data_IF_267127309985
#
_entry.id   IF_267127309985
#
_cell.length_a   1.000
_cell.length_b   1.000
_cell.length_c   1.000
_cell.angle_alpha   90.00
_cell.angle_beta   90.00
_cell.angle_gamma   90.00
#
_symmetry.space_group_name_H-M   'P 1'
#
loop_
_entity.id
_entity.type
_entity.pdbx_description
1 polymer ?
#
# COMPACT_ATOMS: atom_id res chain seq x y z
N UNK A 1 -53.81 -8.18 -22.58
CA UNK A 1 -54.19 -8.31 -20.70
C UNK A 1 -52.78 -7.93 -20.41
N UNK A 2 -52.25 -6.62 -19.96
CA UNK A 2 -51.89 -5.97 -19.64
C UNK A 2 -51.32 -6.64 -17.91
N UNK A 3 -50.13 -7.45 -17.22
CA UNK A 3 -49.52 -7.96 -16.26
C UNK A 3 -49.40 -6.47 -15.63
N UNK A 4 -50.31 -6.01 -14.70
CA UNK A 4 -49.49 -4.91 -14.00
C UNK A 4 -48.44 -5.67 -12.56
N UNK A 5 -46.99 -5.24 -13.05
CA UNK A 5 -46.05 -5.59 -12.25
C UNK A 5 -46.28 -4.72 -11.22
N UNK A 6 -46.33 -5.47 -10.28
CA UNK A 6 -47.03 -4.75 -8.79
C UNK A 6 -45.02 -4.65 -8.70
N UNK A 7 -44.76 -3.34 -8.30
CA UNK A 7 -43.36 -3.14 -7.33
C UNK A 7 -43.53 -3.48 -6.24
N UNK A 8 -43.09 -4.76 -5.94
CA UNK A 8 -43.14 -5.03 -4.26
C UNK A 8 -42.50 -4.00 -3.52
N UNK A 9 -42.64 -4.01 -2.42
CA UNK A 9 -42.39 -2.39 -1.45
C UNK A 9 -40.61 -2.86 -1.36
N UNK A 10 -40.38 -1.07 -2.09
CA UNK A 10 -38.26 -0.95 -2.27
C UNK A 10 -38.02 -1.52 -0.65
N UNK A 11 -36.92 -2.16 -0.84
CA UNK A 11 -36.24 -1.78 0.64
C UNK A 11 -35.76 -0.64 0.60
N UNK A 12 -35.67 -0.14 1.79
CA UNK A 12 -34.52 0.86 1.60
C UNK A 12 -32.98 0.44 1.22
N UNK A 13 -32.37 1.09 1.04
CA UNK A 13 -31.03 0.96 0.46
C UNK A 13 -29.89 0.72 1.53
N UNK A 14 -30.34 1.80 2.86
CA UNK A 14 -29.60 1.54 3.92
C UNK A 14 -31.00 1.62 4.97
N UNK A 15 -30.54 0.84 6.16
CA UNK A 15 -31.22 0.67 7.35
C UNK A 15 -31.22 2.12 8.21
N UNK A 16 -30.00 2.86 8.43
CA UNK A 16 -29.85 3.48 9.15
C UNK A 16 -28.98 4.62 8.40
N UNK A 17 -28.26 5.81 9.08
CA UNK A 17 -27.99 6.75 9.07
C UNK A 17 -26.08 6.60 8.93
N UNK A 18 -25.47 5.43 9.63
CA UNK A 18 -24.71 4.91 10.53
C UNK A 18 -24.24 3.83 8.98
N UNK A 19 -25.33 3.35 8.20
CA UNK A 19 -24.83 2.03 7.15
C UNK A 19 -25.10 3.22 5.95
N UNK A 20 -25.48 3.88 5.74
CA UNK A 20 -24.99 5.25 4.61
C UNK A 20 -23.83 5.70 4.40
N UNK A 21 -23.22 6.12 5.93
CA UNK A 21 -22.38 6.54 5.92
C UNK A 21 -21.20 5.72 5.79
N UNK A 22 -21.32 4.23 6.40
CA UNK A 22 -20.46 3.19 6.13
C UNK A 22 -20.15 3.15 4.21
N UNK A 23 -21.40 2.73 3.82
CA UNK A 23 -21.32 2.53 2.05
C UNK A 23 -20.66 3.82 1.87
N UNK A 24 -21.05 5.21 1.89
CA UNK A 24 -20.29 6.31 1.25
C UNK A 24 -18.60 6.49 1.24
N UNK A 25 -18.18 5.60 2.78
CA UNK A 25 -16.84 5.72 3.05
C UNK A 25 -15.78 4.76 1.93
N UNK A 26 -16.81 3.52 2.21
CA UNK A 26 -16.32 2.29 1.04
C UNK A 26 -16.43 2.35 -0.02
N UNK A 27 -17.09 3.28 -0.95
CA UNK A 27 -17.03 3.77 -2.14
C UNK A 27 -15.90 4.45 -2.10
N UNK A 28 -15.89 5.50 -1.81
CA UNK A 28 -14.76 6.69 -1.81
C UNK A 28 -13.45 5.79 -1.61
N UNK A 29 -13.20 4.81 -1.10
CA UNK A 29 -12.04 3.98 -1.03
C UNK A 29 -11.98 3.54 -1.66
N UNK A 30 -13.07 2.76 -2.54
CA UNK A 30 -12.70 2.11 -3.80
C UNK A 30 -12.55 3.30 -5.30
N UNK A 31 -12.58 4.09 -5.48
CA UNK A 31 -11.89 5.26 -5.60
C UNK A 31 -10.55 5.61 -6.28
N UNK A 32 -9.70 5.12 -5.18
CA UNK A 32 -8.24 5.43 -4.74
C UNK A 32 -7.85 3.80 -4.61
N UNK A 33 -6.53 4.24 -5.58
CA UNK A 33 -5.52 2.87 -5.25
C UNK A 33 -3.99 3.94 -5.21
N UNK A 34 -3.26 2.96 -5.02
CA UNK A 34 -1.88 3.27 -4.82
C UNK A 34 -1.21 2.10 -6.02
N UNK A 35 -0.61 2.77 -6.79
CA UNK A 35 0.29 2.31 -7.97
C UNK A 35 0.48 0.26 -8.15
N UNK A 36 1.01 0.38 -6.63
CA UNK A 36 2.14 -0.73 -6.34
C UNK A 36 1.36 -1.28 -5.29
N UNK A 37 1.76 -2.52 -4.48
CA UNK A 37 1.30 -3.02 -3.10
C UNK A 37 2.30 -2.39 -2.07
N UNK A 38 3.49 -2.01 -2.87
CA UNK A 38 4.49 -1.05 -1.87
C UNK A 38 5.26 -0.09 -2.69
N UNK A 39 5.32 1.55 -1.75
CA UNK A 39 5.78 2.22 -2.27
C UNK A 39 7.50 2.42 -2.03
N UNK A 40 8.32 2.59 -2.51
CA UNK A 40 9.79 2.48 -2.31
C UNK A 40 10.54 3.58 -3.51
N UNK A 41 10.69 4.88 -3.08
CA UNK A 41 11.16 5.78 -4.36
C UNK A 41 12.62 5.96 -4.45
N UNK A 42 12.52 5.32 -5.28
CA UNK A 42 14.70 5.18 -5.59
C UNK A 42 14.68 6.33 -6.53
N UNK A 43 14.34 7.14 -7.39
CA UNK A 43 14.69 8.21 -7.93
C UNK A 43 12.90 9.43 -8.03
N UNK A 44 13.40 10.52 -7.19
CA UNK A 44 12.85 11.36 -7.14
C UNK A 44 12.96 12.31 -8.79
N UNK A 45 11.48 13.39 -8.62
CA UNK A 45 11.00 14.09 -9.57
C UNK A 45 11.50 15.11 -9.53
N UNK A 46 12.30 15.84 -10.70
CA UNK A 46 12.76 17.11 -11.02
C UNK A 46 14.19 16.98 -11.24
N UNK A 47 15.44 17.99 -11.28
CA UNK A 47 16.75 17.83 -11.68
C UNK A 47 17.53 17.00 -11.27
N UNK A 48 18.33 16.02 -11.66
CA UNK A 48 19.30 15.15 -11.25
C UNK A 48 20.54 14.64 -12.08
N UNK A 49 21.13 14.01 -11.61
CA UNK A 49 22.13 13.55 -12.49
C UNK A 49 21.58 12.24 -13.32
N UNK A 50 21.72 12.76 -14.58
CA UNK A 50 21.44 11.48 -15.37
C UNK A 50 22.33 10.08 -15.51
N UNK A 51 21.31 9.11 -15.25
CA UNK A 51 22.25 7.73 -15.25
C UNK A 51 22.85 7.29 -16.29
N UNK A 52 22.88 8.09 -17.50
CA UNK A 52 23.29 7.38 -18.95
C UNK A 52 24.19 8.54 -19.10
N UNK A 53 24.10 9.72 -18.37
CA UNK A 53 25.26 10.84 -19.20
C UNK A 53 25.70 11.56 -18.09
N UNK A 54 27.17 11.45 -17.90
CA UNK A 54 27.82 12.92 -17.35
C UNK A 54 27.25 14.21 -17.13
N UNK A 55 25.51 14.29 -17.04
CA UNK A 55 25.31 15.40 -17.36
C UNK A 55 23.75 15.43 -16.13
N UNK A 56 23.40 16.51 -15.62
CA UNK A 56 22.13 17.08 -14.93
C UNK A 56 21.23 17.13 -16.20
N UNK A 57 19.54 15.99 -15.76
CA UNK A 57 18.69 16.40 -16.41
C UNK A 57 17.60 16.08 -16.19
N UNK A 58 16.71 16.62 -16.66
CA UNK A 58 14.91 16.85 -15.56
C UNK A 58 14.35 15.37 -15.65
N UNK A 59 13.96 14.64 -14.91
CA UNK A 59 13.04 13.86 -14.56
C UNK A 59 11.99 14.29 -14.14
N UNK A 60 10.68 13.33 -15.61
CA UNK A 60 9.82 14.04 -15.33
C UNK A 60 9.21 13.56 -14.87
N UNK A 61 9.19 12.05 -14.19
CA UNK A 61 8.40 11.37 -12.89
C UNK A 61 9.02 10.79 -11.67
N UNK A 62 8.71 9.43 -11.55
CA UNK A 62 9.55 9.19 -10.35
C UNK A 62 9.61 7.66 -10.53
N UNK A 63 10.22 6.86 -10.29
CA UNK A 63 10.93 5.76 -9.94
C UNK A 63 10.67 5.09 -9.24
N UNK A 64 9.83 3.56 -8.94
CA UNK A 64 9.55 3.15 -7.57
C UNK A 64 9.88 1.76 -7.93
N UNK A 65 10.70 1.26 -7.08
CA UNK A 65 11.14 0.15 -6.64
C UNK A 65 10.20 -1.36 -7.10
N UNK A 66 10.05 -1.99 -7.75
CA UNK A 66 9.71 -3.44 -8.34
C UNK A 66 10.44 -4.33 -9.22
N UNK A 67 10.02 -5.57 -9.02
CA UNK A 67 10.47 -6.15 -10.08
C UNK A 67 9.06 -7.38 -10.67
N UNK A 68 8.58 -7.61 -11.49
CA UNK A 68 7.43 -8.14 -11.85
C UNK A 68 6.49 -7.86 -10.88
N UNK A 69 6.23 -6.79 -9.95
CA UNK A 69 4.76 -6.67 -9.38
C UNK A 69 3.59 -6.12 -10.77
N UNK A 70 2.60 -6.38 -10.11
CA UNK A 70 1.25 -5.68 -10.63
C UNK A 70 1.53 -4.28 -10.39
N UNK A 71 1.36 -3.53 -11.43
CA UNK A 71 0.70 -2.53 -11.38
C UNK A 71 -0.25 -2.14 -11.86
N UNK A 72 -1.18 -0.86 -10.45
CA UNK A 72 -2.61 -0.72 -10.77
C UNK A 72 -2.72 0.81 -11.29
N UNK A 73 -4.20 1.10 -11.60
CA UNK A 73 -4.97 2.28 -11.75
C UNK A 73 -4.73 2.76 -10.86
N UNK A 74 -3.89 3.77 -10.26
CA UNK A 74 -4.71 4.68 -9.00
C UNK A 74 -5.45 5.52 -9.37
N UNK A 75 -6.35 5.96 -10.25
CA UNK A 75 -7.75 6.36 -10.22
C UNK A 75 -9.04 5.78 -11.12
N UNK A 76 -10.15 5.90 -11.24
CA UNK A 76 -11.10 5.38 -12.10
C UNK A 76 -10.80 6.52 -13.66
N UNK A 77 -10.88 5.90 -14.68
CA UNK A 77 -11.11 6.69 -15.50
C UNK A 77 -10.67 5.85 -17.28
N UNK A 78 -10.19 6.28 -18.02
CA UNK A 78 -9.93 5.56 -19.38
C UNK A 78 -8.40 5.59 -20.00
N UNK A 79 -8.21 4.21 -20.69
CA UNK A 79 -6.50 3.66 -21.22
C UNK A 79 -6.81 4.78 -22.30
N UNK A 80 -5.86 5.52 -22.61
CA UNK A 80 -5.72 7.06 -23.90
C UNK A 80 -4.64 6.40 -24.38
N UNK A 81 -3.51 5.70 -24.01
CA UNK A 81 -2.69 5.01 -25.42
C UNK A 81 -1.85 3.60 -24.31
N UNK A 82 -1.89 3.02 -24.95
CA UNK A 82 -0.80 1.42 -25.17
C UNK A 82 -0.01 1.61 -26.28
N UNK A 83 1.79 1.58 -25.73
CA UNK A 83 2.72 1.55 -26.36
C UNK A 83 3.94 0.53 -25.79
N UNK A 84 4.13 0.10 -27.20
CA UNK A 84 4.97 -1.11 -26.81
C UNK A 84 6.67 -0.71 -27.35
N UNK A 85 7.45 -0.67 -27.24
CA UNK A 85 8.56 0.26 -27.47
C UNK A 85 9.65 -0.18 -26.71
N UNK A 86 11.12 -0.62 -26.88
CA UNK A 86 12.24 -0.47 -26.82
C UNK A 86 13.45 0.84 -26.35
N UNK A 87 12.64 1.11 -26.46
CA UNK A 87 12.99 3.05 -26.26
C UNK A 87 12.33 4.11 -25.30
N UNK A 88 13.16 4.90 -24.42
CA UNK A 88 12.68 5.99 -23.63
C UNK A 88 11.58 5.35 -22.59
N UNK A 89 10.50 5.67 -22.14
CA UNK A 89 9.23 4.59 -20.78
C UNK A 89 9.28 3.18 -21.42
N UNK A 90 9.84 2.67 -22.52
CA UNK A 90 9.56 1.01 -22.86
C UNK A 90 8.11 0.80 -23.21
N UNK A 91 7.68 -0.23 -22.79
CA UNK A 91 6.32 -0.84 -22.92
C UNK A 91 5.65 0.41 -22.00
N UNK A 92 4.56 0.87 -22.51
CA UNK A 92 4.05 2.02 -21.41
C UNK A 92 2.54 1.71 -21.35
N UNK A 93 1.59 2.48 -20.11
CA UNK A 93 0.34 3.10 -20.76
C UNK A 93 0.16 3.95 -19.91
N UNK A 94 -0.73 4.99 -20.74
CA UNK A 94 -1.22 5.74 -20.40
C UNK A 94 -2.63 6.17 -20.31
N UNK A 95 -2.66 6.36 -18.79
CA UNK A 95 -4.27 6.43 -18.65
C UNK A 95 -4.68 8.05 -18.32
N UNK A 96 -6.09 8.58 -18.61
CA UNK A 96 -7.12 10.04 -18.26
C UNK A 96 -7.68 9.79 -17.00
N UNK A 97 -7.60 10.48 -15.99
CA UNK A 97 -8.47 10.50 -15.00
C UNK A 97 -8.52 12.39 -15.05
N UNK A 98 -9.89 12.31 -15.93
CA UNK A 98 -10.13 13.37 -15.84
C UNK A 98 -9.33 14.61 -16.37
N UNK A 99 -9.15 16.05 -15.48
CA UNK A 99 -7.60 16.57 -16.05
C UNK A 99 -6.25 16.02 -15.97
N UNK A 100 -5.87 15.24 -15.33
CA UNK A 100 -4.86 14.42 -14.72
C UNK A 100 -4.74 13.09 -15.84
N UNK A 101 -3.44 12.99 -16.26
CA UNK A 101 -3.28 11.75 -16.85
C UNK A 101 -1.72 11.21 -16.25
N UNK A 102 -1.83 10.05 -15.89
CA UNK A 102 -0.73 9.45 -15.52
C UNK A 102 -0.50 8.02 -16.26
N UNK A 103 1.08 8.44 -16.88
CA UNK A 103 1.68 7.34 -17.23
C UNK A 103 2.38 5.93 -16.74
N UNK A 104 2.46 5.01 -16.98
CA UNK A 104 3.09 3.95 -15.98
C UNK A 104 4.18 2.97 -17.30
N UNK A 105 5.84 3.30 -16.96
CA UNK A 105 6.46 2.84 -17.58
C UNK A 105 7.20 1.64 -17.63
N UNK A 106 7.96 1.62 -18.28
CA UNK A 106 9.08 0.01 -18.50
C UNK A 106 8.32 -0.97 -17.74
N UNK A 107 6.83 -1.47 -18.22
CA UNK A 107 6.62 -2.44 -17.91
C UNK A 107 6.73 -3.77 -18.72
N UNK A 108 6.95 -4.78 -18.12
CA UNK A 108 7.22 -6.50 -18.73
C UNK A 108 5.99 -6.74 -19.40
N UNK A 109 4.57 -6.52 -18.98
CA UNK A 109 3.34 -7.05 -19.81
C UNK A 109 2.53 -6.06 -19.65
N UNK A 110 1.41 -5.55 -20.08
CA UNK A 110 0.11 -4.46 -20.30
C UNK A 110 -1.23 -5.35 -20.44
N UNK A 111 -2.26 -5.33 -19.71
CA UNK A 111 -2.90 -5.95 -19.29
C UNK A 111 -4.55 -5.32 -20.00
N UNK A 112 -3.98 -4.16 -20.32
CA UNK A 112 -5.48 -2.98 -20.39
C UNK A 112 -4.88 -2.61 -22.42
N UNK A 113 -6.03 -2.42 -23.15
CA UNK A 113 -6.04 -2.04 -24.37
C UNK A 113 -6.29 -0.31 -24.35
N UNK A 114 -6.21 0.38 -25.31
CA UNK A 114 -6.84 1.40 -25.79
C UNK A 114 -8.25 1.84 -25.67
N UNK A 115 -8.51 2.68 -24.95
CA UNK A 115 -9.84 2.88 -24.83
C UNK A 115 -10.87 2.03 -24.04
N UNK A 116 -10.49 0.98 -22.75
CA UNK A 116 -10.37 0.32 -21.80
C UNK A 116 -11.32 1.68 -20.76
N UNK A 117 -12.28 1.25 -20.05
CA UNK A 117 -12.18 1.86 -18.99
C UNK A 117 -12.37 1.20 -17.63
N UNK A 118 -11.10 1.91 -16.75
CA UNK A 118 -10.58 1.41 -15.82
C UNK A 118 -11.04 1.94 -14.23
N UNK A 119 -11.33 1.25 -13.53
CA UNK A 119 -11.35 1.63 -11.95
C UNK A 119 -10.26 1.57 -11.38
N UNK A 120 -9.90 2.62 -10.03
CA UNK A 120 -8.73 2.34 -9.33
C UNK A 120 -8.87 0.85 -9.06
N UNK A 121 -7.49 0.28 -9.00
CA UNK A 121 -7.16 -0.78 -8.66
C UNK A 121 -6.98 -1.73 -9.63
N UNK A 122 -7.51 -1.35 -10.53
CA UNK A 122 -7.66 -2.72 -12.13
C UNK A 122 -5.86 -2.71 -11.97
N UNK A 123 -5.63 -3.79 -12.50
CA UNK A 123 -4.32 -4.32 -12.76
C UNK A 123 -4.23 -3.91 -14.03
N UNK A 124 -3.49 -2.63 -14.85
CA UNK A 124 -2.85 -2.10 -15.98
C UNK A 124 -1.69 -2.77 -16.66
N UNK A 125 -0.84 -3.22 -16.18
CA UNK A 125 0.25 -4.26 -16.45
C UNK A 125 1.09 -4.59 -14.83
N UNK A 126 2.22 -5.36 -15.75
CA UNK A 126 3.31 -6.14 -14.84
C UNK A 126 4.39 -5.08 -14.88
N UNK A 127 4.95 -4.43 -13.80
CA UNK A 127 6.47 -3.94 -13.97
C UNK A 127 7.60 -4.52 -14.53
N UNK A 128 8.06 -3.74 -14.76
CA UNK A 128 9.95 -4.73 -15.52
C UNK A 128 10.89 -3.61 -15.78
N UNK A 129 11.46 -4.12 -17.32
CA UNK A 129 12.94 -3.15 -17.33
C UNK A 129 12.63 -2.79 -18.96
N UNK A 130 11.76 -2.67 -19.52
CA UNK A 130 11.82 -1.96 -20.94
C UNK A 130 11.84 -1.22 -21.33
N UNK A 131 12.75 -0.81 -22.69
CA UNK A 131 12.94 0.59 -22.98
C UNK A 131 14.19 1.72 -22.37
N UNK A 132 14.53 2.38 -21.85
CA UNK A 132 15.73 2.93 -21.28
C UNK A 132 15.71 3.11 -19.74
N UNK A 133 16.03 2.05 -19.21
CA UNK A 133 16.00 1.66 -18.02
C UNK A 133 17.57 0.92 -16.98
N UNK A 134 18.03 1.61 -16.57
CA UNK A 134 19.29 0.61 -15.95
C UNK A 134 19.18 -0.42 -14.66
N UNK A 135 18.00 -0.67 -14.74
CA UNK A 135 17.56 -2.03 -13.63
C UNK A 135 15.44 -1.58 -13.39
N UNK A 136 14.92 -3.11 -12.72
CA UNK A 136 14.13 -2.99 -12.85
C UNK A 136 13.15 -2.56 -11.92
N UNK A 137 11.73 -0.87 -12.26
CA UNK A 137 11.52 -0.43 -11.89
C UNK A 137 10.38 0.18 -12.04
N UNK A 138 9.22 1.00 -11.49
CA UNK A 138 8.38 1.53 -12.29
C UNK A 138 8.15 2.59 -12.44
N UNK A 139 8.08 3.59 -13.72
CA UNK A 139 8.57 5.06 -13.94
C UNK A 139 7.07 5.20 -13.90
N UNK A 140 6.25 6.50 -12.50
CA UNK A 140 5.13 7.19 -12.73
C UNK A 140 5.81 8.42 -12.90
N UNK A 141 5.21 8.73 -14.35
CA UNK A 141 4.73 10.27 -14.57
C UNK A 141 3.35 10.41 -14.79
N UNK A 142 3.23 12.24 -13.76
CA UNK A 142 2.06 13.01 -13.96
C UNK A 142 2.06 14.04 -14.88
N UNK A 143 0.77 14.96 -15.21
CA UNK A 143 0.78 15.37 -15.89
C UNK A 143 -1.37 16.24 -15.69
N UNK A 144 -1.33 17.30 -15.87
CA UNK A 144 -2.45 17.76 -16.10
C UNK A 144 -2.42 19.08 -17.12
N UNK A 145 -3.30 19.20 -17.93
CA UNK A 145 -3.47 20.05 -18.86
C UNK A 145 -2.21 20.77 -19.34
N UNK A 146 -1.31 19.11 -19.59
CA UNK A 146 0.16 19.54 -20.65
C UNK A 146 1.20 19.67 -19.52
N UNK A 147 1.11 20.54 -18.15
CA UNK A 147 1.76 20.34 -17.29
C UNK A 147 2.60 19.44 -16.60
N UNK A 148 3.64 18.98 -16.71
CA UNK A 148 4.27 17.74 -15.57
C UNK A 148 4.19 18.44 -14.35
N UNK A 149 3.34 17.22 -13.44
CA UNK A 149 3.50 17.37 -11.86
C UNK A 149 4.51 16.20 -11.26
N UNK A 150 4.74 16.61 -10.12
CA UNK A 150 5.53 15.67 -9.13
C UNK A 150 4.59 14.77 -8.45
N UNK A 151 4.71 13.19 -9.34
CA UNK A 151 3.92 11.92 -8.93
C UNK A 151 4.29 11.60 -7.49
N UNK A 152 5.40 12.16 -6.73
CA UNK A 152 5.53 11.99 -5.36
C UNK A 152 4.52 12.28 -4.22
N UNK A 153 4.35 13.52 -4.63
CA UNK A 153 3.08 14.60 -3.70
C UNK A 153 1.89 13.83 -3.70
N UNK A 154 1.58 13.61 -5.53
CA UNK A 154 0.02 12.74 -5.76
C UNK A 154 0.33 11.64 -4.74
N UNK A 155 1.07 10.81 -4.91
CA UNK A 155 0.87 9.29 -4.01
C UNK A 155 1.13 9.63 -2.74
N UNK A 156 1.85 10.55 -1.75
CA UNK A 156 1.83 10.73 -0.61
C UNK A 156 0.25 11.26 -0.24
N UNK A 157 -0.50 12.29 -1.04
CA UNK A 157 -2.09 12.46 -0.90
C UNK A 157 -2.58 11.35 -0.54
N UNK A 158 -2.74 10.37 -1.53
CA UNK A 158 -3.34 9.15 -2.15
C UNK A 158 -3.43 8.45 -0.83
N UNK A 159 -2.46 8.08 -0.22
CA UNK A 159 -2.17 7.18 0.48
C UNK A 159 -2.38 7.58 2.18
N UNK A 160 -2.18 9.43 2.14
CA UNK A 160 -2.96 10.12 3.20
C UNK A 160 -4.51 9.61 3.14
N UNK A 161 -5.11 9.92 2.42
CA UNK A 161 -6.69 9.65 1.98
C UNK A 161 -6.81 8.11 2.25
N UNK A 162 -6.37 7.37 1.75
CA UNK A 162 -6.97 6.16 1.75
C UNK A 162 -6.78 5.29 3.52
N UNK A 163 -5.48 6.10 4.34
CA UNK A 163 -5.52 5.68 5.82
C UNK A 163 -6.78 6.50 6.15
N UNK A 164 -6.88 8.05 5.88
CA UNK A 164 -7.79 8.49 6.67
C UNK A 164 -9.59 8.03 6.29
N UNK A 165 -9.76 7.38 5.56
CA UNK A 165 -11.43 6.26 4.99
C UNK A 165 -10.90 5.25 6.02
N UNK A 166 -9.89 4.79 5.79
CA UNK A 166 -9.80 3.32 6.10
C UNK A 166 -9.90 3.40 7.56
N UNK A 167 -9.06 4.59 8.26
CA UNK A 167 -9.47 4.80 9.75
C UNK A 167 -11.16 4.87 10.34
N UNK A 168 -11.63 5.75 9.25
CA UNK A 168 -12.84 6.19 9.94
C UNK A 168 -13.88 4.70 9.49
N UNK A 169 -13.46 4.05 8.78
CA UNK A 169 -14.57 2.76 8.52
C UNK A 169 -14.16 1.98 9.26
N UNK A 170 -13.24 1.73 9.65
CA UNK A 170 -12.64 1.18 11.02
C UNK A 170 -13.35 1.50 12.52
N UNK A 171 -13.20 2.81 12.76
CA UNK A 171 -14.26 3.60 13.85
C UNK A 171 -15.78 3.42 13.82
N UNK A 172 -16.28 3.24 12.59
CA UNK A 172 -17.72 3.09 12.40
C UNK A 172 -18.05 1.51 12.39
N UNK A 173 -17.07 0.84 12.36
CA UNK A 173 -17.07 -0.89 12.43
C UNK A 173 -17.87 -1.34 13.87
N UNK A 174 -16.62 -0.86 14.74
CA UNK A 174 -16.12 -1.35 15.90
C UNK A 174 -16.11 -0.19 16.73
N UNK A 175 -16.51 0.74 16.64
CA UNK A 175 -16.25 2.26 17.87
C UNK A 175 -15.49 2.46 17.81
N UNK A 176 -15.36 3.53 18.83
CA UNK A 176 -14.14 3.88 19.56
C UNK A 176 -13.35 3.20 20.79
N UNK A 177 -13.73 1.73 20.80
CA UNK A 177 -13.15 1.23 21.45
C UNK A 177 -12.29 0.01 20.58
N UNK A 178 -10.93 -0.06 20.58
CA UNK A 178 -9.87 -1.25 19.96
C UNK A 178 -10.63 -2.62 20.18
N UNK A 179 -10.55 -3.17 19.20
CA UNK A 179 -11.56 -4.47 19.37
C UNK A 179 -9.89 -5.28 20.14
N UNK A 180 -10.94 -6.12 21.60
CA UNK A 180 -10.31 -6.72 22.25
C UNK A 180 -9.56 -7.87 22.07
N UNK A 181 -10.24 -8.82 21.19
CA UNK A 181 -9.69 -9.92 20.49
C UNK A 181 -8.73 -9.97 19.46
N UNK A 182 -7.72 -10.59 19.92
CA UNK A 182 -6.45 -11.07 19.28
C UNK A 182 -6.65 -11.80 18.23
N UNK A 183 -6.84 -11.54 16.84
CA UNK A 183 -6.37 -12.38 15.78
C UNK A 183 -6.05 -11.97 14.60
N UNK A 184 -5.88 -12.28 13.59
CA UNK A 184 -5.31 -11.88 12.05
C UNK A 184 -5.43 -11.00 11.79
N UNK A 185 -6.69 -10.53 11.67
CA UNK A 185 -7.51 -9.46 11.66
C UNK A 185 -7.53 -7.93 11.54
N UNK A 186 -7.92 -8.33 13.32
CA UNK A 186 -7.96 -7.15 14.22
C UNK A 186 -6.33 -6.72 14.54
N UNK A 187 -4.79 -7.96 14.17
CA UNK A 187 -3.54 -7.90 14.45
C UNK A 187 -3.35 -6.32 13.39
N UNK A 188 -3.36 -7.30 11.95
CA UNK A 188 -3.45 -6.62 10.44
C UNK A 188 -4.09 -4.71 10.94
N UNK A 189 -5.09 -5.01 10.99
CA UNK A 189 -6.00 -3.69 11.27
C UNK A 189 -4.78 -2.58 12.66
N UNK A 190 -4.23 -3.08 13.67
CA UNK A 190 -3.44 -2.03 14.76
C UNK A 190 -2.10 -1.91 14.06
N UNK A 191 -1.57 -3.07 13.18
CA UNK A 191 -0.48 -2.75 12.28
C UNK A 191 -0.80 -1.54 11.43
N UNK A 192 -1.69 -1.46 10.85
CA UNK A 192 -1.75 -0.45 9.86
C UNK A 192 -2.07 0.79 10.70
N UNK A 193 -3.17 1.12 11.56
CA UNK A 193 -3.57 2.07 12.73
C UNK A 193 -1.93 3.00 13.04
N UNK A 194 -1.28 2.06 13.73
CA UNK A 194 -0.25 2.64 13.64
C UNK A 194 1.05 2.96 12.94
N UNK A 195 1.21 2.71 11.50
CA UNK A 195 1.71 2.69 10.66
C UNK A 195 3.13 1.89 10.53
N UNK A 196 2.34 0.79 10.76
CA UNK A 196 3.84 -0.15 10.98
C UNK A 196 4.36 -0.70 9.31
N UNK A 197 5.45 -0.70 8.69
CA UNK A 197 5.97 -0.88 7.19
C UNK A 197 5.79 -2.36 7.20
N UNK A 198 5.46 -3.10 5.76
CA UNK A 198 5.66 -4.59 5.92
C UNK A 198 4.19 -5.69 7.03
N UNK A 199 3.30 -4.93 6.81
CA UNK A 199 2.43 -5.41 7.95
C UNK A 199 2.23 -6.95 7.90
N UNK A 200 2.29 -7.86 6.64
CA UNK A 200 2.13 -9.30 6.26
C UNK A 200 3.93 -9.71 7.12
N UNK A 201 5.19 -9.47 6.85
CA UNK A 201 6.10 -9.98 7.37
C UNK A 201 5.50 -9.63 9.22
N UNK A 202 5.44 -8.70 9.74
CA UNK A 202 5.08 -8.70 10.68
C UNK A 202 4.32 -9.13 11.53
N UNK A 203 3.20 -9.68 11.13
CA UNK A 203 1.79 -10.58 10.78
C UNK A 203 2.80 -11.93 11.22
N UNK A 204 3.07 -12.55 10.40
CA UNK A 204 3.98 -13.59 10.05
C UNK A 204 5.38 -13.97 11.66
N UNK A 205 5.49 -12.47 12.12
CA UNK A 205 6.99 -12.15 13.30
C UNK A 205 5.67 -12.32 14.15
N UNK A 206 4.94 -12.05 14.76
CA UNK A 206 3.67 -12.15 15.68
C UNK A 206 3.58 -13.64 15.69
N UNK A 207 3.16 -14.13 14.76
CA UNK A 207 2.61 -15.59 15.04
C UNK A 207 3.36 -16.86 14.86
N UNK A 208 5.22 -16.50 14.54
CA UNK A 208 5.90 -17.51 14.98
C UNK A 208 5.98 -17.23 16.71
N UNK A 209 6.78 -15.73 16.93
CA UNK A 209 6.78 -15.25 18.41
C UNK A 209 6.01 -16.34 19.21
N UNK A 210 4.66 -15.77 18.66
CA UNK A 210 4.03 -16.17 19.99
C UNK A 210 3.11 -17.73 19.55
N UNK A 211 3.52 -18.66 18.61
CA UNK A 211 2.90 -19.75 18.42
C UNK A 211 1.86 -19.79 17.88
N UNK A 212 1.16 -19.08 16.98
CA UNK A 212 -0.52 -18.40 16.91
C UNK A 212 -0.92 -17.89 17.84
N UNK A 213 -0.38 -17.05 18.54
CA UNK A 213 -1.63 -16.59 19.74
C UNK A 213 -1.29 -17.08 21.11
N UNK A 214 -0.38 -18.54 21.30
CA UNK A 214 -0.86 -19.27 22.44
C UNK A 214 0.01 -19.38 23.71
N UNK A 215 1.30 -18.63 22.85
CA UNK A 215 2.67 -18.60 24.30
C UNK A 215 2.20 -17.96 25.71
N UNK A 216 2.46 -18.52 25.94
CA UNK A 216 2.65 -17.93 27.69
C UNK A 216 2.95 -15.99 27.84
N UNK A 217 3.75 -16.12 26.53
CA UNK A 217 4.19 -14.31 26.53
C UNK A 217 3.10 -13.83 26.19
N UNK A 218 2.23 -14.46 25.23
CA UNK A 218 1.65 -13.55 24.21
C UNK A 218 -0.09 -13.61 25.11
N UNK A 219 -0.24 -14.55 25.87
CA UNK A 219 -1.62 -14.38 26.65
C UNK A 219 -1.43 -14.11 27.84
N UNK A 220 -0.14 -13.97 28.85
CA UNK A 220 -0.40 -13.19 29.91
C UNK A 220 0.80 -11.71 29.91
N UNK A 221 1.65 -11.58 28.92
CA UNK A 221 2.28 -10.34 28.97
C UNK A 221 1.93 -9.39 27.86
N UNK A 222 0.74 -9.99 26.86
CA UNK A 222 0.28 -8.91 25.61
C UNK A 222 1.56 -8.76 24.70
N UNK A 223 2.39 -9.55 24.55
CA UNK A 223 3.74 -9.12 24.37
C UNK A 223 3.39 -10.02 23.09
N UNK A 224 3.81 -9.89 21.62
CA UNK A 224 3.59 -10.28 20.47
C UNK A 224 4.74 -9.85 19.56
N UNK A 225 5.37 -10.00 20.34
CA UNK A 225 7.00 -9.71 19.29
C UNK A 225 8.05 -10.22 20.61
N UNK A 226 8.21 -10.52 21.16
CA UNK A 226 9.11 -11.00 22.33
C UNK A 226 9.95 -9.70 22.58
N UNK A 227 9.60 -9.07 22.74
CA UNK A 227 10.18 -7.50 23.13
C UNK A 227 11.13 -7.78 24.68
N UNK A 228 11.67 -7.11 24.92
CA UNK A 228 12.53 -8.08 26.11
C UNK A 228 13.13 -6.30 26.32
N UNK A 229 13.13 -5.69 27.67
CA UNK A 229 14.37 -4.74 28.09
C UNK A 229 15.00 -4.80 28.41
N UNK A 230 16.16 -4.02 27.33
CA UNK A 230 17.49 -3.69 27.40
C UNK A 230 18.20 -3.80 29.09
N UNK A 231 17.31 -3.29 30.16
CA UNK A 231 18.18 -2.71 31.26
C UNK A 231 18.66 -4.88 31.75
N UNK A 232 17.33 -5.31 32.14
CA UNK A 232 17.77 -6.68 32.74
C UNK A 232 17.29 -7.53 31.57
N UNK A 233 17.04 -7.55 30.27
CA UNK A 233 16.26 -8.62 29.37
C UNK A 233 15.60 -9.73 29.74
N UNK A 234 14.35 -8.87 31.05
CA UNK A 234 13.04 -9.31 31.11
C UNK A 234 11.93 -9.01 30.05
N UNK A 235 11.14 -9.66 29.67
CA UNK A 235 10.05 -9.50 28.89
C UNK A 235 8.85 -8.07 29.16
N UNK A 236 9.16 -7.17 28.28
CA UNK A 236 7.84 -6.16 28.42
C UNK A 236 6.73 -6.64 28.52
N UNK A 237 6.02 -6.34 29.67
CA UNK A 237 4.31 -6.47 29.93
C UNK A 237 3.63 -5.65 29.41
N UNK A 238 2.19 -5.79 28.73
CA UNK A 238 1.37 -4.67 27.95
C UNK A 238 0.10 -4.66 28.96
N UNK A 239 -0.90 -3.32 28.60
CA UNK A 239 -2.78 -3.81 29.19
C UNK A 239 -2.83 -4.35 28.38
N UNK A 240 -2.36 -4.65 27.23
CA UNK A 240 -2.86 -5.07 25.91
C UNK A 240 -2.08 -5.07 24.58
N UNK A 241 -2.63 -6.11 24.10
CA UNK A 241 -1.97 -6.34 23.10
C UNK A 241 -1.26 -5.69 21.79
N UNK A 242 -2.34 -4.47 21.76
CA UNK A 242 -2.01 -3.43 20.93
C UNK A 242 -0.64 -2.60 21.04
N UNK A 243 -0.54 -2.55 22.68
CA UNK A 243 0.52 -1.88 23.43
C UNK A 243 1.62 -2.46 22.76
N UNK A 244 2.15 -3.58 22.24
CA UNK A 244 2.81 -3.98 22.10
C UNK A 244 3.21 -4.28 20.33
N UNK A 245 1.96 -3.40 19.36
CA UNK A 245 2.26 -3.22 18.52
C UNK A 245 2.98 -1.80 18.33
N UNK A 246 2.54 -0.92 19.10
CA UNK A 246 3.33 0.42 19.19
C UNK A 246 4.44 0.14 20.04
N UNK A 247 4.65 -0.01 20.40
CA UNK A 247 6.36 -0.51 20.90
C UNK A 247 7.21 -1.50 19.97
N UNK A 248 6.63 -2.08 18.87
CA UNK A 248 7.28 -2.41 18.18
C UNK A 248 7.82 -1.65 16.88
N UNK A 249 7.13 -0.57 16.48
CA UNK A 249 6.90 0.28 15.68
C UNK A 249 8.28 1.40 16.31
N UNK A 250 8.48 1.45 17.76
CA UNK A 250 8.98 2.77 18.51
C UNK A 250 10.29 2.07 19.05
N UNK A 251 10.50 0.62 18.74
CA UNK A 251 11.76 -0.26 19.32
C UNK A 251 12.32 -0.61 18.20
N UNK A 252 11.62 -0.92 17.19
CA UNK A 252 12.09 -2.06 16.22
C UNK A 252 12.37 -1.31 14.98
N UNK A 253 11.01 -0.80 14.57
CA UNK A 253 10.73 -0.27 12.91
C UNK A 253 11.32 0.82 12.63
N UNK A 254 11.63 1.65 14.07
CA UNK A 254 11.96 3.01 13.75
C UNK A 254 13.70 3.01 13.41
N UNK A 255 14.30 1.69 13.79
CA UNK A 255 15.58 1.77 12.70
C UNK A 255 15.68 1.19 11.84
N UNK A 256 14.64 1.12 11.04
CA UNK A 256 14.84 0.78 9.49
C UNK A 256 14.41 2.18 8.76
N UNK A 257 15.59 2.40 7.84
CA UNK A 257 16.17 3.67 6.93
C UNK A 257 16.00 2.65 5.56
N UNK A 258 15.10 1.44 4.76
CA UNK A 258 14.64 1.48 3.68
C UNK A 258 15.96 0.15 3.26
N UNK A 259 15.17 -0.21 1.97
CA UNK A 259 16.24 -1.52 1.56
C UNK A 259 15.31 -3.04 1.73
N UNK A 260 15.74 -3.90 1.94
CA UNK A 260 15.37 -5.15 1.83
C UNK A 260 14.87 -5.34 3.49
N UNK A 261 13.74 -5.92 3.96
CA UNK A 261 13.15 -6.13 4.98
C UNK A 261 13.51 -7.38 5.96
N UNK A 262 13.69 -7.70 5.56
CA UNK A 262 14.29 -9.35 6.34
C UNK A 262 16.05 -9.22 6.40
N UNK A 263 16.64 -8.36 5.56
CA UNK A 263 17.94 -7.98 6.17
C UNK A 263 18.42 -7.21 6.67
N UNK A 264 17.43 -5.95 7.60
CA UNK A 264 17.23 -5.91 8.29
C UNK A 264 17.31 -6.13 9.31
N UNK A 265 15.80 -7.09 9.28
CA UNK A 265 16.19 -7.91 10.40
C UNK A 265 16.88 -8.51 10.89
N UNK A 266 17.68 -8.91 10.12
CA UNK A 266 18.93 -10.02 10.39
C UNK A 266 19.94 -8.96 11.16
N UNK A 267 20.47 -8.09 10.64
CA UNK A 267 21.24 -6.89 10.91
C UNK A 267 20.72 -6.44 12.21
N UNK A 268 19.52 -6.40 12.61
CA UNK A 268 19.31 -5.65 14.12
C UNK A 268 18.89 -6.93 15.06
N UNK A 269 19.85 -8.34 14.55
CA UNK A 269 19.54 -9.12 15.68
C UNK A 269 18.10 -9.47 15.80
N UNK A 270 17.17 -9.47 15.46
CA UNK A 270 15.86 -10.09 15.73
C UNK A 270 15.55 -11.07 16.13
N UNK A 271 16.02 -12.00 15.04
CA UNK A 271 15.94 -13.52 15.44
C UNK A 271 16.97 -14.40 15.36
N UNK A 272 17.23 -15.31 16.45
CA UNK A 272 18.52 -15.86 16.67
C UNK A 272 18.54 -17.20 16.24
N UNK A 273 17.27 -17.52 15.30
CA UNK A 273 17.80 -18.84 14.59
C UNK A 273 17.70 -18.28 13.01
N UNK A 274 18.97 -18.73 12.23
CA UNK A 274 19.35 -18.65 11.16
C UNK A 274 18.33 -19.20 9.96
N UNK A 275 16.90 -19.92 10.61
CA UNK A 275 15.76 -20.34 9.29
C UNK A 275 14.28 -19.66 9.91
N UNK A 276 14.76 -18.37 10.58
CA UNK A 276 14.02 -17.53 10.92
C UNK A 276 13.19 -16.53 9.59
N UNK A 277 14.25 -16.50 9.02
CA UNK A 277 13.83 -15.03 8.02
C UNK A 277 14.30 -16.45 6.37
#
# INVERSE_FOLDING_TARGET
IEQKVTIKKRFPLFINVRDSLLFSLIRNRLEICLPLDYINITSKYGLRKNPFKNCYSFHDGIDIECNLNYVYSMLPGRVLKVIHSNSGYGNHVVLEHGHIQCLYGHLDAINVIKGDSVKAGTIVGISGNTGRSTGPHLHVKLSSNGRSLNPASFIACLNKKITEIRNKIELMRFGSHPNKELNISNLYLALDRNGIIFPKIVIAQALLETGYFTSNICVNYNNLFGLRRPSDGSYYRFKNWEESVKAYKDYIQYKYRGGDYYKFLDKIGYAEDPKYL
#
